data_IF_731311078716
#
_entry.id   IF_731311078716
#
_cell.length_a   1.000
_cell.length_b   1.000
_cell.length_c   1.000
_cell.angle_alpha   90.00
_cell.angle_beta   90.00
_cell.angle_gamma   90.00
#
_symmetry.space_group_name_H-M   'P 1'
#
loop_
_entity.id
_entity.type
_entity.pdbx_description
1 polymer ?
#
# COMPACT_ATOMS: atom_id res chain seq x y z
N UNK A 1 -5.16 -16.36 3.27
CA UNK A 1 -3.78 -15.75 2.46
C UNK A 1 -3.66 -16.61 1.66
N UNK A 2 -2.86 -17.54 1.53
CA UNK A 2 -1.66 -18.44 1.02
C UNK A 2 -2.77 -18.95 -0.49
N UNK A 3 -4.05 -19.35 -0.14
CA UNK A 3 -5.67 -19.68 -1.32
C UNK A 3 -5.44 -18.53 -1.94
N UNK A 4 -5.83 -17.70 -1.25
CA UNK A 4 -6.44 -16.16 -1.89
C UNK A 4 -4.97 -15.80 -3.20
N UNK A 5 -3.81 -15.28 -2.48
CA UNK A 5 -2.50 -15.40 -4.04
C UNK A 5 -2.59 -16.47 -4.80
N UNK A 6 -2.55 -17.45 -4.45
CA UNK A 6 -2.58 -18.51 -5.43
C UNK A 6 -3.87 -19.08 -6.54
N UNK A 7 -4.92 -19.13 -5.72
CA UNK A 7 -5.74 -19.90 -6.35
C UNK A 7 -7.05 -18.52 -6.39
N UNK A 8 -7.29 -17.03 -5.75
CA UNK A 8 -7.91 -16.09 -5.90
C UNK A 8 -8.73 -16.53 -4.26
N UNK A 9 -9.86 -15.44 -4.48
CA UNK A 9 -10.75 -15.50 -3.70
C UNK A 9 -11.54 -16.37 -3.40
N UNK A 10 -12.15 -16.41 -4.82
CA UNK A 10 -13.63 -17.73 -4.72
C UNK A 10 -12.88 -19.46 -4.50
N UNK A 11 -11.53 -19.89 -4.44
CA UNK A 11 -10.93 -20.66 -4.66
C UNK A 11 -11.16 -20.98 -2.67
N UNK A 12 -11.13 -20.23 -2.06
CA UNK A 12 -11.37 -20.39 -0.54
C UNK A 12 -12.84 -20.63 0.02
N UNK A 13 -12.45 -21.81 0.49
CA UNK A 13 -13.68 -23.14 0.81
C UNK A 13 -13.16 -23.79 2.44
N UNK A 14 -14.18 -23.90 3.05
CA UNK A 14 -13.76 -24.57 4.51
C UNK A 14 -12.78 -25.44 4.20
N UNK A 15 -13.15 -26.14 3.56
CA UNK A 15 -12.56 -28.16 2.95
C UNK A 15 -10.87 -27.34 2.65
N UNK A 16 -10.75 -26.74 1.66
CA UNK A 16 -9.17 -26.06 0.85
C UNK A 16 -8.91 -25.15 2.04
N UNK A 17 -9.37 -24.48 2.85
CA UNK A 17 -8.77 -24.07 4.47
C UNK A 17 -8.01 -25.10 5.03
N UNK A 18 -9.11 -25.75 5.26
CA UNK A 18 -8.94 -26.80 6.19
C UNK A 18 -7.70 -27.91 5.93
N UNK A 19 -7.40 -27.81 4.50
CA UNK A 19 -6.26 -28.68 3.88
C UNK A 19 -4.83 -28.28 3.80
N UNK A 20 -5.05 -26.50 3.90
CA UNK A 20 -4.24 -25.96 3.90
C UNK A 20 -2.87 -25.49 5.09
N UNK A 21 -4.12 -25.91 5.91
CA UNK A 21 -4.04 -24.86 7.44
C UNK A 21 -3.43 -26.92 8.04
N UNK A 22 -3.50 -27.88 7.73
CA UNK A 22 -3.81 -29.10 8.10
C UNK A 22 -4.06 -29.19 9.54
N UNK A 23 -5.64 -28.96 9.55
CA UNK A 23 -6.85 -29.26 10.49
C UNK A 23 -7.51 -29.60 10.20
N UNK A 24 -8.31 -30.65 10.90
CA UNK A 24 -9.76 -31.55 10.39
C UNK A 24 -10.66 -30.02 10.01
N UNK A 25 -11.42 -30.35 8.91
CA UNK A 25 -12.59 -29.57 8.71
C UNK A 25 -13.98 -29.51 9.85
N UNK A 26 -13.97 -30.03 10.67
CA UNK A 26 -14.28 -29.44 12.18
C UNK A 26 -14.26 -28.00 12.96
N UNK A 27 -12.54 -27.90 12.97
CA UNK A 27 -12.18 -26.45 13.11
C UNK A 27 -12.66 -25.23 12.25
N UNK A 28 -12.36 -25.54 10.60
CA UNK A 28 -13.08 -24.50 10.16
C UNK A 28 -14.41 -24.18 10.49
N UNK A 29 -15.01 -25.10 10.51
CA UNK A 29 -16.67 -25.01 10.71
C UNK A 29 -17.18 -24.71 11.85
N UNK A 30 -16.13 -25.02 12.90
CA UNK A 30 -15.83 -24.46 14.19
C UNK A 30 -16.32 -23.06 14.37
N UNK A 31 -15.27 -22.35 13.94
CA UNK A 31 -14.60 -20.99 14.16
C UNK A 31 -14.88 -20.08 13.23
N UNK A 32 -15.43 -20.33 11.83
CA UNK A 32 -16.15 -19.76 11.00
C UNK A 32 -17.36 -19.99 10.49
N UNK A 33 -18.77 -19.57 10.95
CA UNK A 33 -20.22 -20.05 10.35
C UNK A 33 -20.15 -20.17 8.66
N UNK A 34 -19.85 -19.26 8.15
CA UNK A 34 -19.68 -19.33 6.52
C UNK A 34 -18.49 -18.87 6.40
N UNK A 35 -17.96 -19.10 4.98
CA UNK A 35 -17.10 -18.34 3.71
C UNK A 35 -16.97 -17.11 4.12
N UNK A 36 -17.55 -16.34 4.10
CA UNK A 36 -17.79 -14.67 4.13
C UNK A 36 -17.48 -14.58 5.83
N UNK A 37 -17.67 -14.98 6.41
CA UNK A 37 -16.84 -14.69 7.83
C UNK A 37 -15.18 -15.55 7.94
N UNK A 38 -15.13 -16.47 7.29
CA UNK A 38 -13.41 -16.65 6.89
C UNK A 38 -13.16 -15.54 6.54
N UNK A 39 -13.35 -15.11 4.94
CA UNK A 39 -12.84 -13.80 4.01
C UNK A 39 -12.82 -12.90 4.81
N UNK A 40 -13.65 -12.51 5.68
CA UNK A 40 -14.07 -11.29 6.24
C UNK A 40 -12.49 -10.88 7.15
N UNK A 41 -12.83 -12.14 8.33
CA UNK A 41 -11.75 -12.38 9.16
C UNK A 41 -10.15 -12.27 8.95
N UNK A 42 -10.12 -12.96 7.87
CA UNK A 42 -8.69 -12.90 6.79
C UNK A 42 -8.58 -11.71 6.39
N UNK A 43 -8.91 -11.03 5.76
CA UNK A 43 -8.88 -9.53 5.65
C UNK A 43 -8.80 -8.45 6.62
N UNK A 44 -9.51 -8.46 7.27
CA UNK A 44 -9.67 -7.45 8.79
C UNK A 44 -8.21 -7.97 9.52
N UNK A 45 -7.71 -8.93 9.44
CA UNK A 45 -6.01 -9.06 10.38
C UNK A 45 -5.04 -8.36 8.86
N UNK A 46 -5.61 -8.34 7.62
CA UNK A 46 -4.36 -7.93 6.77
C UNK A 46 -4.48 -6.72 6.65
N UNK A 47 -5.27 -6.34 7.36
CA UNK A 47 -6.04 -4.08 7.21
C UNK A 47 -5.26 -3.84 9.11
N UNK A 48 -5.37 -4.58 9.90
CA UNK A 48 -4.57 -4.42 10.83
C UNK A 48 -3.12 -4.71 10.78
N UNK A 49 -2.50 -5.37 10.28
CA UNK A 49 -1.10 -5.74 10.31
C UNK A 49 -0.80 -4.38 8.94
N UNK A 50 -1.42 -3.97 8.16
CA UNK A 50 -1.12 -2.74 7.24
C UNK A 50 -0.72 -1.56 8.07
N UNK A 51 -2.20 -0.87 8.71
CA UNK A 51 -1.99 -0.02 9.61
C UNK A 51 -0.86 -0.29 10.47
N UNK A 52 -0.18 -1.21 11.43
CA UNK A 52 0.80 -1.43 11.84
C UNK A 52 2.01 -0.76 11.44
N UNK A 53 2.14 -1.51 10.06
CA UNK A 53 3.63 -1.43 9.06
C UNK A 53 3.17 -0.26 8.90
N UNK A 54 2.12 0.83 8.41
CA UNK A 54 2.38 2.15 8.23
C UNK A 54 2.59 3.22 9.19
N UNK A 55 2.33 2.56 10.48
CA UNK A 55 2.70 3.38 11.79
C UNK A 55 4.25 3.33 11.75
N UNK A 56 4.61 1.92 11.83
CA UNK A 56 6.02 1.44 11.81
C UNK A 56 6.67 2.60 10.61
N UNK A 57 6.21 2.77 9.83
CA UNK A 57 7.13 3.40 8.31
C UNK A 57 7.02 4.96 8.53
N UNK A 58 6.27 5.34 9.20
CA UNK A 58 6.42 6.36 9.67
C UNK A 58 7.31 7.41 10.51
N UNK A 59 6.99 6.33 12.13
CA UNK A 59 7.73 6.77 12.97
C UNK A 59 9.13 6.67 12.75
N UNK A 60 9.72 5.55 11.63
CA UNK A 60 11.19 5.46 11.33
C UNK A 60 11.24 6.30 9.93
N UNK A 61 10.31 7.08 9.58
CA UNK A 61 11.04 8.26 8.67
C UNK A 61 10.77 9.70 8.80
N UNK A 62 9.78 10.00 9.91
CA UNK A 62 9.55 11.54 10.00
C UNK A 62 10.36 12.24 10.42
N UNK A 63 11.18 11.17 11.56
CA UNK A 63 12.55 12.58 11.82
C UNK A 63 13.62 12.60 10.42
N UNK A 64 14.31 12.03 9.86
CA UNK A 64 15.09 11.57 8.29
C UNK A 64 13.89 12.84 7.64
N UNK A 65 12.86 12.94 7.27
CA UNK A 65 12.15 13.42 6.57
C UNK A 65 12.25 15.26 6.85
N UNK A 66 11.95 15.55 8.34
CA UNK A 66 12.12 16.68 9.08
C UNK A 66 13.74 17.44 9.02
N UNK A 67 14.41 16.30 9.25
CA UNK A 67 16.26 16.75 8.89
C UNK A 67 16.25 17.21 7.43
N UNK A 68 15.70 16.82 6.22
CA UNK A 68 15.78 17.11 4.83
C UNK A 68 15.22 18.46 4.95
N UNK A 69 13.69 18.71 5.42
CA UNK A 69 13.47 19.91 5.44
C UNK A 69 14.32 21.15 6.03
N UNK A 70 14.42 20.40 7.26
CA UNK A 70 15.63 21.56 7.96
C UNK A 70 17.01 21.74 7.11
N UNK A 71 17.56 21.15 6.52
CA UNK A 71 18.55 21.27 6.12
C UNK A 71 18.63 21.93 4.89
N UNK A 72 17.64 22.42 4.48
CA UNK A 72 17.07 23.38 3.18
C UNK A 72 17.09 24.45 3.03
N UNK A 73 17.25 25.69 2.62
CA UNK A 73 17.85 27.43 2.87
C UNK A 73 16.73 27.67 2.21
N UNK A 74 15.07 26.79 2.21
CA UNK A 74 14.08 27.28 1.29
C UNK A 74 14.31 27.81 -0.15
N UNK A 75 15.37 28.00 -0.79
CA UNK A 75 15.72 27.91 -2.44
C UNK A 75 15.13 26.96 -3.35
N UNK A 76 14.49 27.64 -4.67
CA UNK A 76 14.07 26.83 -5.59
C UNK A 76 15.12 25.57 -5.60
N UNK A 77 16.27 25.74 -5.91
CA UNK A 77 17.45 24.39 -5.74
C UNK A 77 16.92 23.41 -4.60
N UNK A 78 17.27 23.87 -3.10
CA UNK A 78 17.16 22.92 -2.07
C UNK A 78 15.61 22.41 -2.26
N UNK A 79 14.54 23.25 -2.74
CA UNK A 79 13.25 22.47 -2.78
C UNK A 79 13.47 21.10 -4.40
N UNK A 80 13.85 21.38 -5.00
CA UNK A 80 14.45 20.63 -6.12
C UNK A 80 14.69 19.74 -6.12
N UNK A 81 16.26 19.43 -4.94
CA UNK A 81 16.84 18.52 -4.43
C UNK A 81 15.92 17.66 -3.37
N UNK A 82 15.09 18.34 -2.42
CA UNK A 82 14.36 17.48 -1.62
C UNK A 82 13.25 16.67 -2.66
N UNK A 83 12.49 17.52 -3.49
CA UNK A 83 11.88 16.29 -4.31
C UNK A 83 12.75 15.46 -4.87
N UNK A 84 13.66 15.44 -5.53
CA UNK A 84 14.52 14.59 -5.89
C UNK A 84 14.81 13.40 -4.83
N UNK A 85 15.14 13.68 -3.51
CA UNK A 85 15.30 12.64 -2.30
C UNK A 85 13.78 12.25 -2.01
N UNK A 86 12.77 12.75 -1.96
CA UNK A 86 11.44 11.80 -1.70
C UNK A 86 11.14 11.32 -2.92
N UNK A 87 11.77 11.73 -3.50
CA UNK A 87 10.74 10.64 -5.12
C UNK A 87 11.66 9.20 -4.97
N UNK A 88 13.38 9.27 -4.71
CA UNK A 88 14.17 8.17 -4.19
C UNK A 88 13.39 7.43 -3.27
N UNK A 89 13.04 8.07 -2.13
CA UNK A 89 12.43 6.84 -0.89
C UNK A 89 11.30 6.38 -1.60
N UNK A 90 9.95 7.18 -2.32
CA UNK A 90 9.41 6.38 -2.58
C UNK A 90 9.16 5.12 -3.49
N UNK A 91 10.22 5.49 -4.60
CA UNK A 91 10.41 4.60 -5.40
C UNK A 91 11.21 3.04 -4.98
N UNK A 92 11.85 3.19 -3.79
CA UNK A 92 12.88 2.18 -2.93
C UNK A 92 11.75 1.60 -2.47
N UNK A 93 10.48 2.32 -1.54
CA UNK A 93 9.80 2.04 -0.56
C UNK A 93 8.85 1.27 -2.16
N UNK A 94 8.56 1.27 -3.40
CA UNK A 94 7.46 0.60 -4.27
C UNK A 94 8.51 -0.97 -4.15
N UNK A 95 9.50 -0.40 -4.56
CA UNK A 95 10.70 -1.56 -5.02
C UNK A 95 10.14 -2.62 -3.99
N UNK A 96 11.03 -2.19 -2.54
CA UNK A 96 10.84 -3.30 -1.63
C UNK A 96 9.16 -3.72 -1.45
N UNK A 97 8.08 -3.37 -1.55
CA UNK A 97 7.20 -3.82 -1.51
C UNK A 97 6.94 -4.67 -2.52
N UNK A 98 7.15 -4.69 -3.82
CA UNK A 98 7.25 -5.78 -5.02
C UNK A 98 7.73 -6.96 -4.87
N UNK A 99 8.91 -6.72 -4.02
CA UNK A 99 9.82 -7.55 -3.95
C UNK A 99 9.60 -8.33 -2.94
N UNK A 100 9.19 -7.61 -1.67
CA UNK A 100 9.38 -8.59 -0.28
C UNK A 100 7.92 -8.88 0.42
N UNK A 101 7.11 -8.05 -0.34
CA UNK A 101 5.63 -8.39 -0.31
C UNK A 101 4.27 -8.57 -1.01
N UNK A 102 5.33 -9.18 -2.63
CA UNK A 102 4.69 -9.33 -3.08
C UNK A 102 3.05 -9.77 -3.17
N UNK A 103 3.02 -11.39 -2.57
CA UNK A 103 2.19 -12.04 -2.13
C UNK A 103 1.13 -11.37 -1.45
N UNK A 104 1.72 -10.29 -0.70
CA UNK A 104 0.50 -9.60 0.30
C UNK A 104 -0.18 -8.52 -0.65
N UNK A 105 0.36 -8.04 -2.08
CA UNK A 105 0.32 -7.21 -3.27
C UNK A 105 -1.12 -8.23 -3.40
N UNK A 106 -0.39 -8.98 -4.38
CA UNK A 106 -1.16 -10.61 -5.03
C UNK A 106 -2.55 -10.42 -4.43
N UNK A 107 -2.80 -11.16 -3.27
CA UNK A 107 -3.55 -10.82 -2.32
C UNK A 107 -4.51 -9.57 -2.20
N UNK A 108 -4.17 -8.48 -2.04
CA UNK A 108 -4.85 -7.07 -2.09
C UNK A 108 -5.54 -6.98 -3.70
N UNK A 109 -4.69 -6.73 -4.47
CA UNK A 109 -5.72 -6.86 -6.19
C UNK A 109 -6.81 -8.06 -6.02
N UNK A 110 -6.36 -8.97 -4.96
CA UNK A 110 -8.10 -9.99 -5.22
C UNK A 110 -9.15 -9.40 -4.80
N UNK A 111 -8.37 -9.54 -3.20
CA UNK A 111 -9.62 -8.57 -2.54
C UNK A 111 -10.67 -7.40 -3.01
N UNK A 112 -9.73 -6.69 -3.67
CA UNK A 112 -10.08 -5.31 -4.16
C UNK A 112 -11.21 -5.52 -5.79
N UNK A 113 -11.07 -6.75 -6.08
CA UNK A 113 -11.63 -7.00 -6.77
C UNK A 113 -13.03 -8.00 -6.55
N UNK A 114 -12.91 -8.41 -5.12
CA UNK A 114 -13.92 -9.59 -4.69
C UNK A 114 -15.24 -8.46 -3.78
N UNK A 115 -14.35 -6.93 -3.71
CA UNK A 115 -14.95 -6.28 -2.69
C UNK A 115 -15.85 -5.12 -3.54
N UNK A 116 -16.12 -5.36 -5.17
CA UNK A 116 -16.91 -4.78 -5.91
C UNK A 116 -18.13 -5.77 -5.44
N UNK A 117 -18.28 -7.00 -5.39
CA UNK A 117 -19.20 -7.80 -5.34
C UNK A 117 -19.75 -8.22 -4.35
N UNK A 118 -19.26 -8.10 -2.65
CA UNK A 118 -19.23 -8.39 -1.62
C UNK A 118 -19.16 -7.11 -0.78
N UNK A 119 -20.01 -6.59 -0.17
CA UNK A 119 -20.31 -5.39 0.46
C UNK A 119 -19.32 -5.26 1.93
N UNK A 120 -19.24 -6.81 2.96
CA UNK A 120 -18.79 -6.67 3.53
C UNK A 120 -17.41 -6.16 3.66
N UNK A 121 -16.95 -6.90 2.58
CA UNK A 121 -15.40 -7.07 2.16
C UNK A 121 -15.12 -5.59 1.68
N UNK A 122 -15.93 -4.51 0.87
CA UNK A 122 -16.13 -3.43 0.61
C UNK A 122 -15.73 -2.58 1.78
N UNK A 123 -16.39 -2.45 2.48
CA UNK A 123 -15.98 -1.89 4.42
C UNK A 123 -14.78 -2.29 4.82
N UNK A 124 -13.77 -3.57 4.22
CA UNK A 124 -12.51 -3.39 4.65
C UNK A 124 -11.97 -2.81 3.71
N UNK A 125 -12.24 -3.05 2.90
CA UNK A 125 -11.31 -2.45 1.79
C UNK A 125 -10.99 -0.89 1.50
N UNK A 126 -12.51 0.07 1.86
CA UNK A 126 -12.55 1.53 2.25
C UNK A 126 -11.47 1.44 3.15
N UNK A 127 -11.46 0.83 4.46
CA UNK A 127 -10.86 0.71 5.51
C UNK A 127 -9.17 0.87 5.21
N UNK A 128 -8.46 -0.29 4.53
CA UNK A 128 -7.31 -0.35 4.38
C UNK A 128 -7.38 0.75 3.04
N UNK A 129 -7.93 1.54 2.32
CA UNK A 129 -7.83 2.09 1.32
C UNK A 129 -7.63 3.87 2.63
N UNK A 130 -8.34 4.08 3.25
CA UNK A 130 -8.49 5.26 4.65
C UNK A 130 -6.50 5.29 5.30
N UNK A 131 -5.90 3.96 5.63
CA UNK A 131 -5.30 4.10 6.28
C UNK A 131 -3.99 4.58 5.08
N UNK A 132 -4.01 4.12 4.37
CA UNK A 132 -2.69 4.59 3.55
C UNK A 132 -2.67 5.96 2.86
N UNK A 133 -4.22 6.68 3.18
CA UNK A 133 -4.59 7.79 2.26
C UNK A 133 -3.79 9.03 3.47
N UNK A 134 -4.72 8.08 5.29
CA UNK A 134 -4.30 9.48 5.65
C UNK A 134 -2.51 8.92 6.28
N UNK A 135 -1.34 7.78 5.94
CA UNK A 135 -0.13 8.04 6.17
C UNK A 135 0.05 9.18 4.82
N UNK A 136 -0.10 9.04 3.87
CA UNK A 136 0.05 10.20 3.10
C UNK A 136 0.04 11.02 3.02
N UNK A 137 -1.48 11.72 3.94
CA UNK A 137 -1.39 13.36 3.76
C UNK A 137 -0.71 13.49 5.08
N UNK A 138 -0.36 12.84 6.22
CA UNK A 138 0.76 13.16 7.42
C UNK A 138 2.12 13.63 6.51
N UNK A 139 2.20 12.47 5.59
CA UNK A 139 3.50 13.34 5.06
C UNK A 139 3.58 14.60 4.04
N UNK A 140 2.64 15.11 3.53
CA UNK A 140 2.06 16.05 2.75
C UNK A 140 2.00 17.36 3.61
N UNK A 141 1.49 17.59 4.97
CA UNK A 141 1.21 17.97 6.20
C UNK A 141 2.99 18.19 6.69
N UNK A 142 3.70 17.71 6.78
CA UNK A 142 4.75 17.95 7.24
C UNK A 142 5.90 18.34 6.19
N UNK A 143 5.63 18.36 4.73
CA UNK A 143 5.77 19.14 3.83
C UNK A 143 5.76 20.68 3.35
N UNK A 144 4.51 20.41 4.09
CA UNK A 144 3.71 21.90 4.10
C UNK A 144 2.61 22.05 2.80
N UNK A 145 2.34 20.95 2.15
CA UNK A 145 1.56 21.02 1.31
C UNK A 145 -0.05 21.94 1.57
N UNK A 146 -0.55 22.41 0.95
CA UNK A 146 -1.66 23.81 0.56
C UNK A 146 -2.73 22.73 0.65
N UNK A 147 -2.58 21.54 -0.18
CA UNK A 147 -3.33 21.03 -0.72
C UNK A 147 -3.76 19.39 -0.19
N UNK A 148 -3.10 18.99 1.33
CA UNK A 148 -2.10 17.59 2.12
C UNK A 148 -3.19 16.38 1.41
N UNK A 149 -4.45 16.61 1.39
CA UNK A 149 -5.26 15.49 1.45
C UNK A 149 -5.61 14.97 -0.18
N UNK A 150 -5.44 16.59 -0.95
CA UNK A 150 -5.66 15.89 -2.54
C UNK A 150 -4.41 15.19 -3.10
N UNK A 151 -3.35 15.88 -2.38
CA UNK A 151 -1.95 15.31 -2.88
C UNK A 151 -1.61 14.10 -2.32
N UNK A 152 -2.21 13.48 -1.25
CA UNK A 152 -2.63 12.53 -0.60
C UNK A 152 -3.14 11.54 -1.43
N UNK A 153 -3.93 11.60 -2.15
CA UNK A 153 -5.11 10.74 -2.74
C UNK A 153 -4.27 10.84 -4.29
N UNK A 154 -3.59 11.83 -4.66
CA UNK A 154 -2.82 11.58 -6.28
C UNK A 154 -1.81 10.99 -5.99
N UNK A 155 -0.96 10.61 -4.80
CA UNK A 155 0.08 9.79 -4.49
C UNK A 155 -0.28 8.24 -3.84
N UNK A 156 -1.34 8.05 -3.31
CA UNK A 156 -2.00 6.90 -3.33
C UNK A 156 -2.74 6.15 -4.67
N UNK A 157 -3.19 6.98 -5.48
CA UNK A 157 -3.36 6.80 -7.27
C UNK A 157 -2.23 5.94 -7.70
N UNK A 158 -1.26 6.84 -7.78
CA UNK A 158 0.08 6.53 -8.36
C UNK A 158 0.73 5.42 -8.01
N UNK A 159 1.02 5.30 -6.41
CA UNK A 159 1.65 4.45 -5.74
C UNK A 159 0.93 2.58 -6.06
N UNK A 160 -0.24 2.68 -6.34
CA UNK A 160 -1.50 1.75 -6.66
C UNK A 160 -1.16 1.68 -8.13
N UNK A 161 -0.61 2.12 -8.55
CA UNK A 161 -0.84 1.63 -10.18
C UNK A 161 0.73 1.23 -10.74
N UNK A 162 1.55 2.11 -9.81
CA UNK A 162 2.93 1.26 -10.09
C UNK A 162 2.85 0.14 -8.95
N UNK A 163 2.80 -0.54 -8.61
CA UNK A 163 2.12 -1.67 -7.47
C UNK A 163 1.60 -2.59 -8.45
N UNK A 164 0.55 -2.24 -8.85
CA UNK A 164 -0.30 -3.18 -9.95
C UNK A 164 0.69 -3.06 -11.25
N UNK A 165 1.21 -2.17 -11.69
CA UNK A 165 2.27 -2.62 -13.10
C UNK A 165 3.49 -3.72 -12.86
N UNK A 166 3.96 -3.35 -11.68
CA UNK A 166 4.60 -3.91 -10.90
C UNK A 166 4.58 -5.37 -10.85
N UNK A 167 3.62 -5.38 -10.43
CA UNK A 167 2.66 -6.99 -10.37
C UNK A 167 3.52 -7.49 -11.33
N UNK A 168 2.52 -7.05 -12.33
CA UNK A 168 2.71 -7.57 -14.10
C UNK A 168 3.96 -7.48 -14.92
N UNK A 169 5.05 -6.75 -14.55
CA UNK A 169 6.39 -6.63 -15.14
C UNK A 169 7.29 -7.23 -14.34
N UNK A 170 7.25 -7.86 -13.66
CA UNK A 170 8.07 -8.63 -12.60
C UNK A 170 9.76 -8.43 -13.21
N UNK A 171 10.12 -8.04 -12.51
CA UNK A 171 11.88 -8.05 -13.48
C UNK A 171 12.44 -7.23 -14.21
N UNK A 172 11.25 -6.45 -15.27
CA UNK A 172 11.75 -5.42 -15.71
C UNK A 172 12.48 -4.18 -15.33
N UNK A 173 13.89 -3.89 -15.65
CA UNK A 173 14.41 -2.74 -15.33
C UNK A 173 14.14 -1.49 -15.72
N UNK A 174 13.58 -1.10 -16.59
CA UNK A 174 12.77 -0.07 -17.40
C UNK A 174 11.68 0.63 -16.92
N UNK A 175 11.36 -0.37 -15.81
CA UNK A 175 9.65 -0.22 -15.02
C UNK A 175 10.01 0.59 -13.67
N UNK A 176 11.22 0.83 -13.40
CA UNK A 176 12.23 1.47 -11.79
C UNK A 176 12.49 2.80 -12.64
N UNK A 177 13.04 3.08 -13.27
CA UNK A 177 13.53 4.55 -14.07
C UNK A 177 12.32 5.22 -14.14
N UNK A 178 11.29 4.50 -14.79
CA UNK A 178 9.87 5.43 -15.34
C UNK A 178 9.17 5.57 -13.83
N UNK A 179 8.95 5.13 -13.41
CA UNK A 179 8.42 4.84 -11.95
C UNK A 179 8.83 6.13 -11.02
N UNK A 180 10.57 6.01 -11.22
CA UNK A 180 11.52 7.44 -10.31
C UNK A 180 11.38 8.45 -11.17
N UNK A 181 10.73 8.61 -12.46
CA UNK A 181 10.51 9.91 -13.27
C UNK A 181 9.19 10.42 -13.23
N UNK A 182 7.71 9.17 -13.02
CA UNK A 182 7.02 9.73 -12.53
C UNK A 182 6.68 10.66 -11.48
N UNK A 183 7.45 9.85 -9.88
CA UNK A 183 7.21 10.37 -8.40
C UNK A 183 8.15 12.02 -8.58
N UNK A 184 9.43 11.81 -9.02
CA UNK A 184 10.15 12.71 -9.20
C UNK A 184 9.37 14.19 -9.49
N UNK A 185 8.68 13.91 -11.32
CA UNK A 185 7.74 15.13 -11.79
C UNK A 185 6.43 15.29 -10.64
N UNK A 186 6.06 14.40 -10.14
CA UNK A 186 4.93 14.84 -9.16
C UNK A 186 5.35 15.82 -7.65
N UNK A 187 6.72 15.22 -7.06
CA UNK A 187 7.10 15.90 -6.08
C UNK A 187 7.59 17.34 -6.40
N UNK A 188 8.38 17.68 -7.72
CA UNK A 188 8.60 18.51 -8.28
C UNK A 188 7.35 19.91 -7.72
N UNK A 189 6.41 19.31 -8.64
CA UNK A 189 4.90 20.34 -8.60
C UNK A 189 4.19 20.83 -7.29
N UNK A 190 4.45 19.38 -6.86
CA UNK A 190 4.03 20.20 -5.16
C UNK A 190 4.58 20.65 -4.47
N UNK A 191 5.74 20.44 -4.11
CA UNK A 191 7.27 21.06 -3.45
C UNK A 191 7.56 22.52 -4.46
N UNK A 192 6.86 23.16 -5.53
CA UNK A 192 6.62 24.41 -6.11
C UNK A 192 5.65 25.15 -5.94
N UNK A 193 4.43 24.48 -5.35
CA UNK A 193 3.43 25.35 -4.42
C UNK A 193 3.11 25.11 -3.44
N UNK A 194 4.29 24.53 -2.49
CA UNK A 194 4.41 24.97 -0.88
C UNK A 194 5.15 26.42 -0.65
#
# INVERSE_FOLDING_TARGET
MRIVVRDGVRAVRHRAVAAEAQVPLSATTYYFKDIDDLLTDTFAQYVERSAAYMGKLWVNNEGLLRDMIASGDGSPQARSKLADDIARLMTDYVHRQLVNRREHLMAEQAFRQEALLNPRLAELVRSHQQILLQGSCQLFQVLGSREPHQDAKVLTAIIGRMEYQGLLNAGEPAAEEEMLGILTRYMHLVLASV
#
